data_IF_210610282660
#
_entry.id   IF_210610282660
#
_cell.length_a   1.000
_cell.length_b   1.000
_cell.length_c   1.000
_cell.angle_alpha   90.00
_cell.angle_beta   90.00
_cell.angle_gamma   90.00
#
_symmetry.space_group_name_H-M   'P 1'
#
loop_
_entity.id
_entity.type
_entity.pdbx_description
1 polymer ?
#
# COMPACT_ATOMS: atom_id res chain seq x y z
N UNK A 1 1.65 -30.17 4.04
CA UNK A 1 2.53 -29.79 3.49
C UNK A 1 2.51 -27.71 3.30
N UNK A 2 3.13 -27.58 4.57
CA UNK A 2 3.57 -26.08 4.81
C UNK A 2 4.04 -25.56 4.12
N UNK A 3 4.19 -24.93 3.67
CA UNK A 3 5.27 -23.69 2.72
C UNK A 3 6.17 -23.13 3.61
N UNK A 4 7.34 -23.31 3.68
CA UNK A 4 8.32 -22.15 4.69
C UNK A 4 8.25 -20.53 4.19
N UNK A 5 7.62 -19.65 4.80
CA UNK A 5 7.81 -18.67 4.10
C UNK A 5 8.68 -17.84 5.16
N UNK A 6 9.84 -18.13 3.99
CA UNK A 6 11.27 -17.99 5.25
C UNK A 6 11.53 -15.96 4.08
N UNK A 7 10.79 -15.58 3.48
CA UNK A 7 11.26 -14.36 2.72
C UNK A 7 10.30 -13.57 2.85
N UNK A 8 9.95 -12.34 3.07
CA UNK A 8 9.15 -11.27 2.51
C UNK A 8 9.33 -11.44 0.58
N UNK A 9 8.36 -11.30 0.02
CA UNK A 9 8.50 -11.44 -1.15
C UNK A 9 8.94 -9.78 -1.42
N UNK A 10 10.22 -9.61 -2.04
CA UNK A 10 10.44 -7.81 -1.92
C UNK A 10 10.17 -7.89 -3.36
N UNK A 11 9.28 -6.96 -4.12
CA UNK A 11 9.22 -6.64 -5.53
C UNK A 11 9.84 -5.35 -5.75
N UNK A 12 10.34 -4.73 -6.59
CA UNK A 12 10.23 -3.49 -7.86
C UNK A 12 9.55 -3.26 -8.71
N UNK A 13 9.32 -2.08 -8.25
CA UNK A 13 8.03 -1.51 -9.56
C UNK A 13 7.99 -0.03 -9.66
N UNK A 14 9.03 0.12 -11.06
CA UNK A 14 9.10 1.50 -11.99
C UNK A 14 7.64 1.78 -12.09
N UNK A 15 7.41 3.06 -11.56
CA UNK A 15 6.59 3.82 -11.92
C UNK A 15 6.63 4.60 -12.46
N UNK A 16 5.90 4.81 -13.96
CA UNK A 16 6.00 5.97 -14.78
C UNK A 16 6.50 7.43 -14.76
N UNK A 17 6.61 7.81 -13.82
CA UNK A 17 7.25 9.65 -13.45
C UNK A 17 8.33 9.51 -12.73
N UNK A 18 9.35 8.28 -13.10
CA UNK A 18 10.74 8.67 -12.38
C UNK A 18 10.76 8.16 -10.80
N UNK A 19 9.73 7.46 -10.29
CA UNK A 19 10.17 6.92 -8.98
C UNK A 19 9.80 5.01 -8.95
N UNK A 20 10.73 4.67 -7.81
CA UNK A 20 10.55 3.35 -7.88
C UNK A 20 10.10 2.84 -6.95
N UNK A 21 9.10 1.81 -6.61
CA UNK A 21 8.43 1.44 -5.38
C UNK A 21 9.28 0.00 -5.18
N UNK A 22 9.72 0.21 -3.82
CA UNK A 22 9.85 -0.97 -3.12
C UNK A 22 9.04 -1.70 -2.35
N UNK A 23 8.80 -2.71 -2.07
CA UNK A 23 7.65 -3.54 -1.64
C UNK A 23 7.57 -5.09 -0.89
N UNK A 24 7.87 -4.88 0.42
CA UNK A 24 7.47 -6.08 0.61
C UNK A 24 6.42 -6.86 1.51
N UNK A 25 5.83 -8.21 0.42
CA UNK A 25 4.82 -8.70 1.19
C UNK A 25 4.89 -9.33 2.54
N UNK A 26 4.08 -9.17 3.74
CA UNK A 26 4.08 -10.06 4.77
C UNK A 26 2.60 -11.09 4.63
N UNK A 27 3.06 -12.32 4.87
CA UNK A 27 1.82 -12.89 5.53
C UNK A 27 0.74 -12.86 6.47
N UNK A 28 -0.78 -12.99 6.30
CA UNK A 28 -1.16 -12.91 7.83
C UNK A 28 -0.65 -13.99 8.85
N UNK A 29 -0.63 -14.20 9.96
CA UNK A 29 -0.13 -15.14 10.97
C UNK A 29 1.22 -15.01 11.11
N UNK A 30 2.14 -14.59 11.31
CA UNK A 30 3.50 -14.51 11.45
C UNK A 30 3.44 -14.79 12.88
N UNK A 31 4.25 -16.06 13.55
CA UNK A 31 5.06 -16.13 15.06
C UNK A 31 5.26 -14.99 15.45
N UNK A 32 5.08 -14.96 16.65
CA UNK A 32 5.19 -13.53 17.45
C UNK A 32 7.27 -13.41 17.47
N UNK A 33 7.64 -14.72 17.57
CA UNK A 33 9.22 -14.65 17.18
C UNK A 33 10.05 -14.81 16.03
N UNK A 34 9.19 -14.23 14.68
CA UNK A 34 9.48 -13.87 13.61
C UNK A 34 10.12 -12.79 13.84
N UNK A 35 11.72 -13.24 12.86
CA UNK A 35 12.52 -12.06 12.74
C UNK A 35 11.93 -10.88 11.98
N UNK A 36 10.72 -11.35 10.53
CA UNK A 36 10.14 -10.51 9.89
C UNK A 36 9.40 -9.38 10.96
N UNK A 37 9.24 -9.52 12.01
CA UNK A 37 8.35 -8.63 13.15
C UNK A 37 9.77 -7.62 13.01
N UNK A 38 10.42 -7.15 13.43
CA UNK A 38 11.45 -6.20 13.55
C UNK A 38 11.28 -5.17 12.62
N UNK A 39 11.13 -5.47 11.45
CA UNK A 39 11.12 -4.62 10.69
C UNK A 39 9.48 -4.40 9.50
N UNK A 40 8.42 -5.27 9.60
CA UNK A 40 7.36 -5.44 9.30
C UNK A 40 6.51 -5.80 10.78
N UNK A 41 6.14 -5.03 11.22
CA UNK A 41 5.32 -5.81 12.73
C UNK A 41 3.82 -5.65 11.92
N UNK A 42 3.44 -6.61 11.79
CA UNK A 42 1.74 -6.36 11.02
C UNK A 42 0.58 -6.22 12.32
N UNK A 43 1.08 -6.08 13.32
CA UNK A 43 -0.06 -5.90 14.21
C UNK A 43 0.20 -4.83 14.59
N UNK A 44 1.00 -3.75 14.14
CA UNK A 44 0.56 -2.30 14.15
C UNK A 44 -0.71 -1.67 13.00
N UNK A 45 -0.92 -2.74 12.51
CA UNK A 45 -1.97 -2.18 10.97
C UNK A 45 -3.21 -1.96 11.79
N UNK A 46 -4.11 -1.17 11.68
CA UNK A 46 -5.33 -0.59 12.29
C UNK A 46 -6.33 -1.36 11.56
N UNK A 47 -6.26 -1.53 10.35
CA UNK A 47 -7.05 -2.28 9.61
C UNK A 47 -6.71 -3.40 9.51
N UNK A 48 -7.78 -4.43 8.54
CA UNK A 48 -8.48 -5.74 9.11
C UNK A 48 -7.20 -6.25 7.93
N UNK A 49 -6.17 -7.61 8.39
CA UNK A 49 -5.00 -8.01 7.45
C UNK A 49 -4.98 -9.78 7.01
N UNK A 50 -6.19 -10.06 6.97
CA UNK A 50 -6.28 -11.92 7.38
C UNK A 50 -5.89 -12.39 5.93
N UNK A 51 -5.43 -11.13 5.10
CA UNK A 51 -4.95 -11.91 3.88
C UNK A 51 -3.66 -11.11 3.60
N UNK A 52 -3.47 -10.48 4.78
CA UNK A 52 -1.56 -9.84 4.74
C UNK A 52 -1.60 -8.61 5.08
N UNK A 53 -0.13 -8.36 4.65
CA UNK A 53 0.45 -6.73 4.48
C UNK A 53 1.00 -6.61 3.50
N UNK A 54 0.94 -5.12 2.98
CA UNK A 54 1.64 -4.70 2.04
C UNK A 54 3.00 -3.30 2.54
N UNK A 55 3.94 -3.65 2.34
CA UNK A 55 5.01 -2.52 3.12
C UNK A 55 5.17 -2.09 2.28
N UNK A 56 5.24 -0.61 1.29
CA UNK A 56 6.11 0.05 0.19
C UNK A 56 6.69 1.11 0.77
N UNK A 57 7.66 1.35 0.05
CA UNK A 57 8.83 2.19 0.58
C UNK A 57 8.95 2.93 -1.42
N UNK A 58 8.84 4.48 -1.49
CA UNK A 58 8.94 5.24 -2.16
C UNK A 58 10.06 5.75 -2.53
N UNK A 59 10.88 5.78 -3.62
CA UNK A 59 12.08 5.72 -3.93
C UNK A 59 11.97 7.14 -5.33
N UNK A 60 12.75 8.00 -5.36
CA UNK A 60 12.75 8.73 -6.76
C UNK A 60 14.09 7.82 -7.36
N UNK A 61 13.68 7.59 -9.30
CA UNK A 61 14.74 7.12 -9.66
C UNK A 61 16.12 7.16 -9.80
N UNK A 62 16.34 8.66 -9.90
CA UNK A 62 17.83 9.22 -10.43
C UNK A 62 18.98 8.97 -8.70
N UNK A 63 17.91 9.03 -7.71
CA UNK A 63 18.85 9.43 -6.81
C UNK A 63 18.75 8.69 -5.51
N UNK A 64 17.63 7.84 -5.86
CA UNK A 64 17.04 6.87 -4.73
C UNK A 64 16.72 7.16 -3.63
N UNK A 65 16.46 8.71 -3.18
CA UNK A 65 15.88 9.09 -2.07
C UNK A 65 14.78 8.92 -1.53
N UNK A 66 14.19 8.17 -0.64
CA UNK A 66 13.22 7.78 0.10
C UNK A 66 12.06 9.28 0.06
N UNK A 67 11.24 9.32 -0.87
CA UNK A 67 9.87 10.41 -1.13
C UNK A 67 8.84 9.81 -0.12
N UNK A 68 8.29 8.50 -0.02
CA UNK A 68 7.17 8.14 0.71
C UNK A 68 7.29 6.81 1.16
N UNK A 69 6.32 6.60 2.24
CA UNK A 69 5.82 5.14 2.84
C UNK A 69 4.45 4.51 2.73
N UNK A 70 4.10 3.39 2.28
CA UNK A 70 2.65 3.20 2.88
C UNK A 70 2.21 2.03 3.18
N UNK A 71 1.63 1.64 4.06
CA UNK A 71 1.35 0.61 4.47
C UNK A 71 -0.08 0.15 4.51
N UNK A 72 -0.30 -1.11 3.14
CA UNK A 72 -1.57 -1.54 3.34
C UNK A 72 -1.91 -3.19 3.69
N UNK A 73 -3.24 -3.54 4.03
CA UNK A 73 -3.59 -4.71 4.64
C UNK A 73 -4.90 -5.10 3.95
N UNK A 74 -4.93 -6.49 3.67
CA UNK A 74 -6.34 -6.98 3.08
C UNK A 74 -6.92 -7.61 4.00
N UNK A 75 -7.89 -7.38 3.85
CA UNK A 75 -9.18 -9.22 4.07
C UNK A 75 -10.01 -9.72 2.96
N UNK A 76 -10.44 -10.53 3.42
CA UNK A 76 -11.15 -11.52 2.56
C UNK A 76 -11.88 -10.79 0.88
N UNK A 77 -11.82 -9.60 1.36
CA UNK A 77 -13.18 -8.63 0.52
C UNK A 77 -12.55 -7.28 -0.03
N UNK A 78 -11.45 -6.74 0.74
CA UNK A 78 -10.74 -5.47 0.06
C UNK A 78 -9.46 -5.58 0.58
N UNK A 79 -8.87 -4.34 -0.21
CA UNK A 79 -7.51 -3.89 0.53
C UNK A 79 -8.03 -2.41 1.43
N UNK A 80 -7.10 -2.29 2.09
CA UNK A 80 -7.35 -1.05 3.18
C UNK A 80 -5.66 -0.17 3.02
N UNK A 81 -5.75 1.07 3.49
CA UNK A 81 -4.52 2.09 3.24
C UNK A 81 -4.62 1.84 5.04
N UNK A 82 -3.57 1.37 5.47
CA UNK A 82 -3.65 1.88 7.48
C UNK A 82 -2.76 3.42 7.30
N UNK A 83 -1.81 3.59 7.14
CA UNK A 83 -1.02 4.69 7.18
C UNK A 83 -0.34 4.99 5.09
N UNK A 84 -0.25 6.14 4.52
CA UNK A 84 0.13 6.75 3.93
C UNK A 84 1.08 8.20 3.80
N UNK A 85 1.93 8.15 3.66
CA UNK A 85 2.96 9.39 3.78
C UNK A 85 4.01 9.35 2.62
N UNK A 86 3.50 10.38 2.06
CA UNK A 86 4.08 11.33 1.06
C UNK A 86 4.97 12.83 1.46
N UNK A 87 5.81 12.75 1.01
CA UNK A 87 6.64 13.82 1.61
C UNK A 87 5.87 15.51 0.72
N UNK A 88 5.94 15.92 1.08
CA UNK A 88 5.10 17.68 0.98
C UNK A 88 5.37 17.86 -0.99
N UNK A 89 6.65 17.99 -1.09
CA UNK A 89 6.78 18.33 -2.36
C UNK A 89 6.69 17.62 -3.52
N UNK A 90 6.51 16.00 -3.37
CA UNK A 90 6.20 14.86 -4.37
C UNK A 90 4.43 14.90 -4.14
N UNK A 91 3.81 15.63 -3.12
CA UNK A 91 2.46 15.32 -3.17
C UNK A 91 1.88 16.05 -4.24
N UNK A 92 0.43 15.43 -4.43
CA UNK A 92 -0.07 15.61 -5.98
C UNK A 92 0.33 15.51 -7.04
N UNK A 93 1.25 14.33 -7.08
CA UNK A 93 1.63 13.91 -8.73
C UNK A 93 1.12 12.83 -8.74
N UNK A 94 0.03 12.24 -8.48
CA UNK A 94 -0.13 11.25 -8.35
C UNK A 94 0.42 9.83 -7.96
N UNK A 95 1.00 9.79 -6.52
CA UNK A 95 2.25 9.08 -6.18
C UNK A 95 1.07 7.97 -5.07
N UNK A 96 0.25 8.88 -4.51
CA UNK A 96 -0.84 7.81 -3.74
C UNK A 96 -1.40 6.67 -4.68
N UNK A 97 -2.37 7.66 -5.89
CA UNK A 97 -3.04 6.61 -6.62
C UNK A 97 -2.33 5.75 -7.30
N UNK A 98 -1.41 5.73 -7.52
CA UNK A 98 -0.27 4.76 -8.19
C UNK A 98 -0.03 3.51 -7.12
N UNK A 99 0.27 3.93 -5.79
CA UNK A 99 0.28 2.98 -4.29
C UNK A 99 -1.22 2.15 -4.26
N UNK A 100 -1.85 3.00 -3.91
CA UNK A 100 -3.19 2.49 -4.10
C UNK A 100 -3.73 1.11 -5.31
N UNK A 101 -3.87 1.66 -7.10
CA UNK A 101 -3.52 0.65 -7.46
C UNK A 101 -2.96 -0.38 -7.96
N UNK A 102 -1.27 -0.08 -7.07
CA UNK A 102 -0.55 -1.14 -7.07
C UNK A 102 -0.98 -2.07 -5.91
N UNK A 103 -1.24 -1.82 -4.88
CA UNK A 103 -2.38 -2.51 -3.69
C UNK A 103 -3.05 -3.57 -4.04
N UNK A 104 -4.05 -2.82 -4.87
CA UNK A 104 -5.12 -3.58 -5.45
C UNK A 104 -5.10 -4.76 -6.26
N UNK A 105 -4.37 -4.33 -7.53
CA UNK A 105 -3.46 -5.42 -8.50
C UNK A 105 -2.97 -6.51 -7.27
N UNK A 106 -1.88 -6.17 -6.11
CA UNK A 106 -1.34 -7.27 -5.92
C UNK A 106 -1.92 -8.15 -4.82
N UNK A 107 -3.25 -7.73 -4.22
CA UNK A 107 -4.14 -8.45 -3.63
C UNK A 107 -5.28 -8.67 -4.81
N UNK A 108 -5.47 -8.78 -5.87
CA UNK A 108 -6.56 -8.79 -6.87
C UNK A 108 -8.06 -8.68 -6.18
N UNK A 109 -7.97 -7.35 -5.24
CA UNK A 109 -9.09 -7.14 -4.47
C UNK A 109 -9.03 -5.54 -4.78
N UNK A 110 -10.61 -5.14 -4.25
CA UNK A 110 -10.78 -3.34 -4.43
C UNK A 110 -10.40 -2.99 -3.60
N UNK A 111 -9.92 -1.91 -3.80
CA UNK A 111 -9.18 -0.76 -2.59
C UNK A 111 -10.33 0.51 -2.12
N UNK A 112 -10.50 0.37 -1.13
CA UNK A 112 -11.91 0.87 -0.19
C UNK A 112 -11.16 1.84 0.90
N UNK A 113 -11.42 3.16 1.44
CA UNK A 113 -11.21 3.76 2.47
C UNK A 113 -11.74 3.45 3.44
N UNK A 114 -10.49 3.38 4.77
CA UNK A 114 -10.17 3.32 5.84
C UNK A 114 -11.34 4.17 6.93
N UNK A 115 -11.77 3.65 8.11
CA UNK A 115 -12.41 4.22 9.00
C UNK A 115 -12.01 5.85 9.42
N UNK A 116 -10.89 5.79 9.46
CA UNK A 116 -9.66 6.99 10.03
C UNK A 116 -9.46 7.71 8.81
N UNK A 117 -9.98 8.71 8.48
CA UNK A 117 -9.40 9.61 7.22
C UNK A 117 -8.84 11.00 7.82
N UNK A 118 -8.08 11.36 7.42
CA UNK A 118 -7.25 13.15 7.43
C UNK A 118 -8.25 13.41 6.21
N UNK A 119 -8.36 15.23 6.20
CA UNK A 119 -9.11 15.71 5.76
C UNK A 119 -8.34 15.89 4.18
N UNK A 120 -6.91 15.32 3.94
CA UNK A 120 -6.14 15.31 3.02
C UNK A 120 -6.76 14.26 2.38
N UNK A 121 -6.99 12.58 3.17
CA UNK A 121 -7.58 12.01 2.20
C UNK A 121 -8.65 11.78 2.10
N UNK A 122 -9.95 12.31 2.48
CA UNK A 122 -11.14 12.77 2.43
C UNK A 122 -11.03 13.29 1.26
N UNK A 123 -10.53 14.42 0.83
CA UNK A 123 -10.28 15.19 -0.29
C UNK A 123 -9.79 14.28 -1.44
N UNK A 124 -8.42 13.40 -1.44
CA UNK A 124 -7.98 12.33 -2.05
C UNK A 124 -9.30 11.34 -2.79
N UNK A 125 -10.11 10.57 -1.82
CA UNK A 125 -11.37 9.89 -2.06
C UNK A 125 -12.55 10.62 -2.86
N UNK A 126 -13.09 11.65 -2.28
CA UNK A 126 -14.07 12.53 -3.03
C UNK A 126 -13.31 12.24 -4.56
N UNK A 127 -12.13 12.85 -4.74
CA UNK A 127 -11.99 13.03 -6.25
C UNK A 127 -12.06 11.17 -6.80
N UNK A 128 -11.36 10.53 -6.49
CA UNK A 128 -11.07 9.49 -6.73
C UNK A 128 -12.44 8.74 -7.16
N UNK A 129 -13.47 8.72 -6.20
CA UNK A 129 -14.65 7.94 -6.20
C UNK A 129 -15.56 9.06 -7.72
N UNK A 130 -15.36 10.57 -7.52
CA UNK A 130 -15.57 11.05 -9.00
C UNK A 130 -15.29 10.33 -10.26
N UNK A 131 -14.20 10.00 -10.43
CA UNK A 131 -13.40 9.73 -11.60
C UNK A 131 -14.16 8.69 -12.09
N UNK A 132 -13.81 7.47 -10.82
CA UNK A 132 -14.86 5.90 -10.90
C UNK A 132 -16.53 6.32 -11.52
N UNK A 133 -17.10 6.98 -11.14
CA UNK A 133 -18.86 7.31 -11.60
C UNK A 133 -18.88 7.86 -12.85
N UNK A 134 -17.26 8.43 -13.32
CA UNK A 134 -17.85 9.55 -14.71
C UNK A 134 -16.91 7.91 -15.77
N UNK A 135 -16.43 7.15 -15.54
CA UNK A 135 -15.88 6.03 -16.02
C UNK A 135 -16.90 4.98 -16.22
N UNK A 136 -17.62 4.68 -15.58
CA UNK A 136 -18.43 3.85 -15.65
C UNK A 136 -19.84 4.16 -16.44
N UNK A 137 -20.04 5.33 -16.92
CA UNK A 137 -21.14 5.97 -17.35
C UNK A 137 -21.27 6.13 -19.20
N UNK A 138 -20.28 4.92 -19.59
CA UNK A 138 -20.16 4.70 -21.13
C UNK A 138 -20.87 3.54 -21.27
#
# INVERSE_FOLDING_TARGET
>A
MVARIDVPRTMSFDLDKGYVVEIAFVPYGLPDDHALRGLYDDRSIAVPATAGSLWMTLFTADDQRCVGAATFAADASAVRCDSIIIGLRFRRRGLASCLYELAGSLFEAPVVPGALLTADAIAFWRARLAENVEAGAC
#
